data_IF_790785961789
#
_entry.id   IF_790785961789
#
_cell.length_a   1.000
_cell.length_b   1.000
_cell.length_c   1.000
_cell.angle_alpha   90.00
_cell.angle_beta   90.00
_cell.angle_gamma   90.00
#
_symmetry.space_group_name_H-M   'P 1'
#
loop_
_entity.id
_entity.type
_entity.pdbx_description
1 polymer ?
#
# COMPACT_ATOMS: atom_id res chain seq x y z
N UNK A 1 34.17 -13.07 48.01
CA UNK A 1 34.67 -11.53 47.86
C UNK A 1 35.15 -11.66 46.33
N UNK A 2 35.04 -10.50 45.93
CA UNK A 2 35.60 -9.63 44.37
C UNK A 2 34.69 -10.29 43.16
N UNK A 3 33.24 -9.41 42.81
CA UNK A 3 33.37 -8.28 42.57
C UNK A 3 33.99 -8.16 41.02
N UNK A 4 33.08 -7.63 40.25
CA UNK A 4 33.90 -6.88 38.95
C UNK A 4 32.50 -6.43 38.16
N UNK A 5 32.33 -5.29 38.07
CA UNK A 5 31.17 -4.72 37.33
C UNK A 5 31.66 -4.18 35.71
N UNK A 6 31.00 -4.03 34.92
CA UNK A 6 31.06 -3.86 33.27
C UNK A 6 30.42 -3.00 32.83
N UNK A 7 30.69 -1.76 33.11
CA UNK A 7 30.16 -1.15 32.10
C UNK A 7 30.58 -0.19 31.17
N UNK A 8 30.19 -0.38 29.88
CA UNK A 8 30.45 0.08 28.45
C UNK A 8 29.82 0.83 27.80
N UNK A 9 29.38 2.16 28.05
CA UNK A 9 28.93 3.81 27.61
C UNK A 9 30.35 4.08 26.53
N UNK A 10 30.00 3.99 25.09
CA UNK A 10 30.98 5.24 24.37
C UNK A 10 29.82 6.04 23.47
N UNK A 11 29.78 7.30 23.84
CA UNK A 11 29.10 7.92 22.57
C UNK A 11 30.52 8.42 21.94
N UNK A 12 29.71 9.06 20.26
CA UNK A 12 30.72 9.30 19.29
C UNK A 12 29.68 10.16 18.33
N UNK A 13 29.52 11.47 18.77
CA UNK A 13 29.11 12.62 17.53
C UNK A 13 30.25 13.32 16.91
N UNK A 14 29.98 13.10 15.84
CA UNK A 14 30.41 14.15 14.82
C UNK A 14 29.56 15.16 14.01
N UNK A 15 29.93 16.24 14.24
CA UNK A 15 29.38 17.63 13.57
C UNK A 15 30.74 18.02 13.01
N UNK A 16 30.30 18.28 11.41
CA UNK A 16 31.20 19.18 10.87
C UNK A 16 30.33 19.96 10.14
N UNK A 17 31.03 21.51 10.77
CA UNK A 17 31.12 22.90 9.85
C UNK A 17 32.04 23.23 9.37
N UNK A 18 31.84 23.75 8.04
CA UNK A 18 32.60 24.63 7.53
C UNK A 18 31.70 24.99 6.19
N UNK A 19 31.68 25.94 6.34
CA UNK A 19 31.07 27.25 5.39
C UNK A 19 32.25 27.39 4.24
N UNK A 20 32.05 27.65 3.03
CA UNK A 20 33.07 27.50 2.27
C UNK A 20 32.25 28.05 1.00
N UNK A 21 32.43 29.68 1.29
CA UNK A 21 32.06 30.67 -0.15
C UNK A 21 32.60 30.16 -1.45
N UNK A 22 31.43 29.88 -2.17
CA UNK A 22 31.69 29.77 -3.27
C UNK A 22 31.15 30.62 -4.76
N UNK A 23 31.58 31.71 -4.79
CA UNK A 23 31.21 32.68 -5.46
C UNK A 23 30.63 32.45 -7.54
N UNK A 24 29.63 33.17 -7.70
CA UNK A 24 28.74 32.85 -8.45
C UNK A 24 30.17 34.05 -9.89
N UNK A 25 30.38 33.25 -10.58
CA UNK A 25 31.16 33.45 -11.48
C UNK A 25 30.37 33.40 -13.00
N UNK A 26 29.97 34.21 -14.01
CA UNK A 26 28.59 34.77 -14.68
C UNK A 26 29.75 33.87 -16.27
N UNK A 27 29.46 32.96 -17.07
CA UNK A 27 29.12 32.46 -18.49
C UNK A 27 27.99 32.80 -18.90
N UNK A 28 28.69 33.76 -20.19
CA UNK A 28 27.36 34.69 -20.91
C UNK A 28 26.63 33.45 -21.62
N UNK A 29 25.59 32.89 -21.59
CA UNK A 29 25.22 31.62 -22.37
C UNK A 29 24.02 32.89 -23.04
N UNK A 30 24.68 33.11 -24.48
CA UNK A 30 24.59 33.49 -25.92
C UNK A 30 23.69 32.84 -26.50
N UNK A 31 22.23 32.56 -25.99
CA UNK A 31 20.81 32.12 -26.74
C UNK A 31 20.77 33.02 -28.49
N UNK A 32 21.48 32.44 -29.35
CA UNK A 32 21.31 32.47 -31.05
C UNK A 32 19.82 31.90 -30.70
N UNK A 33 18.75 32.80 -30.77
CA UNK A 33 17.07 32.23 -31.86
C UNK A 33 17.08 31.88 -33.25
N UNK A 34 17.56 30.29 -33.00
CA UNK A 34 17.05 30.47 -34.44
C UNK A 34 15.14 29.49 -34.70
N UNK A 35 14.33 30.34 -34.65
CA UNK A 35 12.88 30.35 -34.35
C UNK A 35 12.63 29.05 -36.07
N UNK A 36 13.07 28.39 -35.98
CA UNK A 36 12.09 27.15 -36.99
C UNK A 36 10.75 27.39 -36.89
N UNK A 37 9.82 27.59 -37.26
CA UNK A 37 8.30 27.31 -37.27
C UNK A 37 7.90 26.28 -36.98
N UNK A 38 7.72 25.13 -36.23
CA UNK A 38 6.70 24.14 -36.22
C UNK A 38 5.46 24.40 -36.65
N UNK A 39 4.76 23.99 -37.26
CA UNK A 39 3.16 24.73 -37.78
C UNK A 39 1.71 24.44 -36.46
N UNK A 40 1.13 24.64 -36.24
CA UNK A 40 0.15 24.75 -34.76
C UNK A 40 -0.84 23.23 -35.29
N UNK A 41 -0.78 22.36 -36.44
CA UNK A 41 -2.28 22.01 -36.75
C UNK A 41 -1.87 20.25 -36.89
N UNK A 42 -0.86 19.67 -36.19
CA UNK A 42 -0.43 18.34 -35.97
C UNK A 42 -0.24 17.83 -34.38
N UNK A 43 -0.40 18.15 -33.79
CA UNK A 43 -0.95 17.59 -32.09
C UNK A 43 -2.29 16.98 -31.42
N UNK A 44 -2.76 16.50 -32.29
CA UNK A 44 -3.92 15.64 -32.07
C UNK A 44 -3.10 14.33 -32.00
N UNK A 45 -3.72 13.40 -31.25
CA UNK A 45 -3.93 11.70 -31.27
C UNK A 45 -2.55 11.82 -30.47
N UNK A 46 -2.18 11.57 -29.22
CA UNK A 46 -2.15 10.43 -28.26
C UNK A 46 -2.66 11.17 -26.75
N UNK A 47 -3.83 11.18 -26.66
CA UNK A 47 -4.66 11.25 -25.14
C UNK A 47 -4.16 9.83 -24.69
N UNK A 48 -2.82 9.91 -24.12
CA UNK A 48 -2.79 9.02 -23.10
C UNK A 48 -3.85 9.75 -21.95
N UNK A 49 -4.86 9.52 -21.79
CA UNK A 49 -5.66 9.40 -20.06
C UNK A 49 -4.55 9.00 -19.39
N UNK A 50 -3.95 9.94 -19.03
CA UNK A 50 -2.99 10.19 -17.57
C UNK A 50 -4.44 10.22 -16.60
N UNK A 51 -5.35 9.36 -16.11
CA UNK A 51 -5.89 9.91 -15.21
C UNK A 51 -4.93 10.27 -14.14
N UNK A 52 -4.82 11.73 -14.30
CA UNK A 52 -3.95 12.51 -13.06
C UNK A 52 -4.98 12.03 -11.60
N UNK A 53 -4.67 10.86 -10.76
CA UNK A 53 -5.49 10.61 -10.09
C UNK A 53 -5.23 11.69 -9.09
N UNK A 54 -5.70 12.23 -8.18
CA UNK A 54 -6.14 13.28 -7.03
C UNK A 54 -5.01 12.58 -5.69
N UNK A 55 -3.93 13.30 -6.05
CA UNK A 55 -2.96 12.82 -4.56
C UNK A 55 -3.91 12.61 -3.04
N UNK A 56 -4.68 12.85 -3.13
CA UNK A 56 -5.27 12.26 -1.75
C UNK A 56 -6.21 11.22 -1.82
N UNK A 57 -6.56 10.87 -3.34
CA UNK A 57 -7.14 9.38 -3.80
C UNK A 57 -6.00 8.22 -3.66
N UNK A 58 -4.72 9.29 -4.58
CA UNK A 58 -3.65 8.33 -4.45
C UNK A 58 -3.09 7.96 -2.98
N UNK A 59 -3.51 8.29 -1.86
CA UNK A 59 -2.94 8.16 -0.29
C UNK A 59 -3.88 7.68 -0.02
N UNK A 60 -5.11 7.24 0.09
CA UNK A 60 -6.56 6.50 0.37
C UNK A 60 -6.24 5.45 -0.21
N UNK A 61 -5.87 5.19 -1.42
CA UNK A 61 -5.47 3.82 -2.13
C UNK A 61 -3.99 3.07 -1.52
N UNK A 62 -3.28 3.50 -0.92
CA UNK A 62 -2.02 3.45 -0.68
C UNK A 62 -2.51 3.00 1.04
N UNK A 63 -3.34 3.75 1.40
CA UNK A 63 -3.88 3.56 3.19
C UNK A 63 -4.52 1.89 3.07
N UNK A 64 -5.03 1.87 2.05
CA UNK A 64 -5.91 0.69 1.66
C UNK A 64 -5.34 -0.69 1.52
N UNK A 65 -4.44 -0.66 0.71
CA UNK A 65 -3.34 -1.40 0.34
C UNK A 65 -2.79 -1.78 1.51
N UNK A 66 -2.05 -0.83 2.34
CA UNK A 66 -1.46 -1.00 3.74
C UNK A 66 -2.29 -2.20 4.51
N UNK A 67 -3.23 -1.75 4.64
CA UNK A 67 -4.76 -2.39 5.30
C UNK A 67 -4.67 -3.86 4.72
N UNK A 68 -4.83 -4.01 3.54
CA UNK A 68 -5.10 -5.57 3.17
C UNK A 68 -3.63 -5.99 3.24
N UNK A 69 -2.54 -5.67 2.90
CA UNK A 69 -1.43 -6.35 3.39
C UNK A 69 -1.03 -6.78 4.86
N UNK A 70 -1.58 -5.71 5.60
CA UNK A 70 -1.49 -6.42 7.22
C UNK A 70 -2.34 -7.11 7.39
N UNK A 71 -3.56 -7.52 6.90
CA UNK A 71 -4.35 -8.53 7.02
C UNK A 71 -3.93 -9.94 6.31
N UNK A 72 -3.08 -10.04 5.54
CA UNK A 72 -2.60 -11.29 4.71
C UNK A 72 -1.25 -11.61 5.50
N UNK A 73 -0.12 -10.75 5.86
CA UNK A 73 0.85 -10.82 7.02
C UNK A 73 0.46 -11.39 8.03
N UNK A 74 -0.86 -11.14 8.45
CA UNK A 74 -1.06 -11.78 9.86
C UNK A 74 -1.53 -13.07 9.81
N UNK A 75 -2.28 -13.70 8.54
CA UNK A 75 -2.19 -14.80 8.14
C UNK A 75 -1.48 -15.68 7.79
N UNK A 76 -0.51 -15.07 7.23
CA UNK A 76 1.21 -15.17 7.12
C UNK A 76 2.29 -15.91 7.92
N UNK A 77 1.90 -15.14 9.12
CA UNK A 77 1.93 -15.11 10.13
C UNK A 77 1.79 -15.93 11.56
N UNK A 78 0.39 -16.90 10.76
CA UNK A 78 -0.27 -17.85 11.62
C UNK A 78 -1.46 -16.82 12.59
N UNK A 79 -0.98 -15.37 12.73
CA UNK A 79 -1.88 -14.47 14.09
C UNK A 79 -3.32 -14.21 13.10
N UNK A 80 -4.26 -14.82 12.62
CA UNK A 80 -5.66 -15.22 12.47
C UNK A 80 -6.71 -14.19 13.74
N UNK A 81 -5.94 -13.65 14.75
CA UNK A 81 -6.41 -12.94 15.41
C UNK A 81 -6.89 -11.31 14.94
N UNK A 82 -5.11 -11.21 14.70
CA UNK A 82 -4.37 -9.35 13.93
C UNK A 82 -5.33 -9.63 13.12
N UNK A 83 -5.44 -10.64 12.08
CA UNK A 83 -6.34 -10.52 10.39
C UNK A 83 -7.89 -10.15 10.84
N UNK A 84 -8.63 -11.18 11.62
CA UNK A 84 -9.50 -11.33 12.25
C UNK A 84 -9.99 -9.06 12.90
N UNK A 85 -8.83 -9.00 13.21
CA UNK A 85 -9.00 -7.52 13.86
C UNK A 85 -8.77 -6.33 13.02
N UNK A 86 -8.31 -6.65 11.55
CA UNK A 86 -8.08 -5.52 10.42
C UNK A 86 -9.38 -6.03 9.85
N UNK A 87 -10.05 -6.37 9.95
CA UNK A 87 -11.50 -6.56 9.25
C UNK A 87 -13.03 -5.66 10.02
N UNK A 88 -13.70 -5.06 9.30
CA UNK A 88 -14.59 -4.29 9.87
C UNK A 88 -15.47 -4.92 11.31
N UNK A 89 -16.11 -4.32 11.91
CA UNK A 89 -17.22 -5.14 12.83
C UNK A 89 -18.24 -4.98 11.98
N UNK A 90 -18.19 -4.43 11.36
CA UNK A 90 -19.66 -4.61 10.30
C UNK A 90 -19.59 -5.72 9.45
N UNK A 91 -18.38 -6.19 9.09
CA UNK A 91 -17.66 -6.71 7.95
C UNK A 91 -18.65 -8.42 7.88
N UNK A 92 -18.40 -8.98 6.63
CA UNK A 92 -18.97 -10.66 6.78
C UNK A 92 -17.47 -11.63 7.28
N UNK A 93 -17.13 -11.00 8.47
CA UNK A 93 -15.83 -11.65 9.13
C UNK A 93 -16.33 -12.66 9.82
N UNK A 94 -17.40 -12.97 10.11
CA UNK A 94 -18.38 -13.78 10.79
C UNK A 94 -18.10 -14.18 12.53
N UNK A 95 -18.00 -14.84 13.11
CA UNK A 95 -17.27 -14.79 14.28
C UNK A 95 -15.85 -15.73 14.41
N UNK A 96 -15.06 -14.94 15.41
CA UNK A 96 -13.75 -15.15 15.65
C UNK A 96 -13.62 -16.87 15.57
N UNK A 97 -14.12 -17.24 15.84
CA UNK A 97 -13.87 -19.05 15.86
C UNK A 97 -14.38 -19.84 14.73
N UNK A 98 -15.06 -18.93 14.08
CA UNK A 98 -14.99 -19.62 12.27
C UNK A 98 -14.34 -18.98 12.02
N UNK A 99 -13.93 -18.08 12.05
CA UNK A 99 -12.43 -17.28 11.24
C UNK A 99 -11.13 -17.71 11.67
N UNK A 100 -11.22 -18.24 12.58
CA UNK A 100 -10.16 -19.03 12.84
C UNK A 100 -9.88 -20.59 12.41
N UNK A 101 -11.17 -20.83 12.37
CA UNK A 101 -11.39 -22.49 11.84
C UNK A 101 -11.23 -22.60 10.17
N UNK A 102 -11.56 -21.45 9.63
CA UNK A 102 -11.41 -21.41 8.32
C UNK A 102 -10.11 -20.86 7.79
N UNK A 103 -9.14 -20.49 8.58
CA UNK A 103 -8.05 -19.96 7.72
C UNK A 103 -6.54 -20.84 8.48
N UNK A 104 -7.41 -22.07 9.53
CA UNK A 104 -6.09 -22.88 10.71
C UNK A 104 -5.06 -23.60 9.84
N UNK A 105 -5.76 -24.23 8.51
CA UNK A 105 -4.86 -24.77 7.21
C UNK A 105 -4.02 -24.17 6.08
N UNK A 106 -3.89 -22.23 6.36
CA UNK A 106 -2.89 -21.59 5.61
C UNK A 106 -1.58 -22.00 6.16
N UNK A 107 -0.42 -22.13 5.00
CA UNK A 107 0.62 -22.08 4.97
C UNK A 107 1.57 -20.93 5.24
N UNK A 108 1.38 -20.28 3.92
CA UNK A 108 1.16 -19.30 3.19
C UNK A 108 0.27 -18.73 2.24
N UNK A 109 0.10 -17.17 2.27
CA UNK A 109 -0.44 -16.41 1.36
C UNK A 109 0.41 -15.57 0.87
N UNK A 110 0.22 -15.25 -0.58
CA UNK A 110 0.85 -14.04 -1.62
C UNK A 110 -0.24 -13.36 -2.45
N UNK A 111 -0.16 -12.17 -1.49
CA UNK A 111 -0.72 -11.14 -2.16
C UNK A 111 -0.44 -10.71 -3.75
N UNK A 112 -1.24 -10.43 -4.31
CA UNK A 112 -0.93 -8.79 -6.12
C UNK A 112 -1.84 -8.05 -5.97
N UNK A 113 -1.93 -6.64 -5.95
CA UNK A 113 -2.85 -5.90 -6.47
C UNK A 113 -2.98 -6.08 -7.95
N UNK A 114 -4.05 -6.46 -8.95
CA UNK A 114 -4.25 -6.53 -10.29
C UNK A 114 -4.01 -5.13 -10.75
N UNK A 115 -5.02 -4.52 -10.11
CA UNK A 115 -5.14 -2.89 -11.01
C UNK A 115 -4.90 -2.04 -10.13
N UNK A 116 -5.30 -0.90 -10.52
CA UNK A 116 -5.14 0.53 -9.81
C UNK A 116 -6.90 0.48 -9.22
N UNK A 117 -6.53 1.01 -7.61
CA UNK A 117 -8.18 1.02 -6.43
C UNK A 117 -9.26 2.37 -7.28
N UNK A 118 -10.29 1.76 -7.05
CA UNK A 118 -11.36 2.83 -7.25
C UNK A 118 -11.45 3.42 -5.36
N UNK A 119 -11.78 4.81 -5.65
CA UNK A 119 -11.95 5.73 -4.83
C UNK A 119 -13.43 6.12 -4.91
N UNK A 120 -14.39 5.77 -4.10
CA UNK A 120 -15.66 6.53 -3.90
C UNK A 120 -16.19 7.21 -2.61
N UNK A 121 -16.51 8.72 -2.48
CA UNK A 121 -16.34 9.52 -1.49
C UNK A 121 -18.21 9.43 -1.35
N UNK A 122 -18.75 9.60 0.10
CA UNK A 122 -19.98 9.57 0.08
C UNK A 122 -19.72 10.55 1.54
N UNK A 123 -20.13 11.34 1.67
CA UNK A 123 -19.97 12.38 2.62
C UNK A 123 -18.67 12.01 3.27
N UNK A 124 -18.51 12.27 4.73
CA UNK A 124 -17.83 11.47 5.48
C UNK A 124 -16.72 10.37 5.25
N UNK A 125 -17.57 9.36 4.68
CA UNK A 125 -17.12 8.12 4.35
C UNK A 125 -16.17 8.04 2.95
N UNK A 126 -15.14 7.24 2.65
CA UNK A 126 -14.43 6.77 1.98
C UNK A 126 -14.20 5.45 1.20
N UNK A 127 -14.75 4.72 0.68
CA UNK A 127 -14.84 3.52 0.42
C UNK A 127 -14.16 3.13 -1.03
N UNK A 128 -12.84 2.39 -0.80
CA UNK A 128 -11.89 1.83 -2.10
C UNK A 128 -11.95 0.28 -2.32
N UNK A 129 -12.39 0.59 -3.52
CA UNK A 129 -12.21 -1.11 -4.36
C UNK A 129 -11.06 -1.27 -4.46
N UNK A 130 -10.25 -2.38 -4.52
CA UNK A 130 -8.93 -2.59 -4.53
C UNK A 130 -9.16 -4.45 -5.37
N UNK A 131 -8.56 -3.90 -6.59
CA UNK A 131 -8.77 -5.43 -7.32
C UNK A 131 -7.65 -5.82 -6.72
N UNK A 132 -7.82 -7.35 -5.89
CA UNK A 132 -6.45 -8.31 -5.90
C UNK A 132 -6.83 -9.95 -6.38
N UNK A 133 -5.46 -10.37 -6.24
CA UNK A 133 -5.22 -11.62 -6.81
C UNK A 133 -4.84 -12.24 -5.32
N UNK A 134 -4.74 -13.67 -4.81
CA UNK A 134 -3.95 -13.86 -3.75
C UNK A 134 -3.97 -15.56 -4.19
N UNK A 135 -2.94 -16.25 -3.63
CA UNK A 135 -2.18 -17.40 -3.66
C UNK A 135 -1.92 -18.02 -2.31
N UNK A 136 -3.19 -19.04 -2.02
CA UNK A 136 -2.96 -19.77 -0.48
C UNK A 136 -2.22 -20.52 -0.96
N UNK A 137 -0.77 -21.02 0.08
CA UNK A 137 -0.64 -22.53 -0.19
C UNK A 137 -0.80 -23.00 1.29
N UNK A 138 -1.33 -24.14 0.98
CA UNK A 138 -2.02 -24.82 2.57
C UNK A 138 -0.48 -25.42 3.28
N UNK A 139 -1.08 -26.09 4.66
CA UNK A 139 -0.33 -27.23 5.37
C UNK A 139 -0.46 -28.63 4.68
N UNK A 140 -1.12 -29.10 3.47
CA UNK A 140 -1.40 -29.83 3.18
C UNK A 140 -0.90 -30.05 1.92
N UNK A 141 -0.15 -29.25 0.93
CA UNK A 141 0.65 -29.07 0.26
C UNK A 141 -0.40 -28.86 -1.35
N UNK A 142 -1.15 -28.21 -0.66
CA UNK A 142 -2.52 -27.63 -1.82
C UNK A 142 -2.14 -26.21 -2.10
N UNK A 143 -2.35 -25.84 -3.37
CA UNK A 143 -2.13 -24.12 -3.75
C UNK A 143 -3.42 -24.27 -4.35
N UNK A 144 -4.44 -22.85 -4.13
CA UNK A 144 -5.71 -22.59 -4.42
C UNK A 144 -5.28 -20.89 -4.33
N UNK A 145 -5.53 -20.48 -5.86
CA UNK A 145 -5.58 -19.20 -6.36
C UNK A 145 -6.88 -18.02 -6.16
N UNK A 146 -6.61 -16.98 -5.91
CA UNK A 146 -8.52 -16.39 -5.87
C UNK A 146 -8.36 -15.06 -6.19
N UNK A 147 -8.82 -14.83 -6.95
CA UNK A 147 -8.84 -13.23 -8.04
C UNK A 147 -10.75 -12.49 -7.60
N UNK A 148 -10.09 -11.07 -7.25
CA UNK A 148 -11.69 -10.40 -7.20
C UNK A 148 -11.17 -9.08 -6.95
N UNK A 149 -11.80 -8.64 -5.59
CA UNK A 149 -11.81 -7.17 -4.94
C UNK A 149 -12.39 -7.44 -3.46
N UNK A 150 -11.34 -6.35 -2.76
CA UNK A 150 -11.85 -5.89 -1.74
C UNK A 150 -12.06 -5.21 -1.48
N UNK A 151 -13.53 -4.63 -0.49
CA UNK A 151 -13.91 -3.08 -0.06
C UNK A 151 -13.33 -2.70 1.01
N UNK A 152 -12.53 -1.61 0.81
CA UNK A 152 -11.92 -0.90 2.73
C UNK A 152 -12.77 0.34 2.25
N UNK A 153 -13.30 0.51 3.79
CA UNK A 153 -13.84 2.09 3.61
C UNK A 153 -13.55 2.57 5.40
N UNK A 154 -13.37 3.90 5.33
CA UNK A 154 -13.24 4.29 6.38
C UNK A 154 -14.50 5.45 7.00
N UNK A 155 -14.54 5.57 7.96
CA UNK A 155 -15.99 5.96 8.39
C UNK A 155 -15.36 7.32 9.28
N UNK A 156 -15.36 8.74 8.67
CA UNK A 156 -15.42 9.74 9.11
C UNK A 156 -13.77 10.13 9.28
N UNK A 157 -13.17 11.02 9.37
CA UNK A 157 -12.21 11.69 9.03
C UNK A 157 -10.62 10.78 10.03
N UNK A 158 -11.15 10.22 11.37
CA UNK A 158 -10.25 9.97 12.38
C UNK A 158 -10.71 8.76 11.82
N UNK A 159 -11.27 7.95 11.17
CA UNK A 159 -11.78 6.34 11.58
C UNK A 159 -10.49 5.55 10.64
N UNK A 160 -10.02 4.51 11.21
CA UNK A 160 -8.69 3.77 10.38
C UNK A 160 -9.87 3.03 9.31
N UNK A 161 -8.93 3.07 7.72
CA UNK A 161 -9.61 1.77 7.49
C UNK A 161 -9.69 0.47 7.53
N UNK A 162 -10.78 -0.13 7.54
CA UNK A 162 -10.86 -1.24 7.69
C UNK A 162 -11.59 -1.92 6.45
N UNK A 163 -11.07 -3.84 6.34
CA UNK A 163 -12.03 -4.47 5.08
C UNK A 163 -13.79 -4.61 5.97
N UNK A 164 -14.18 -4.40 4.59
CA UNK A 164 -15.72 -4.54 4.67
C UNK A 164 -15.98 -5.90 4.33
N UNK A 165 -15.09 -6.54 2.92
CA UNK A 165 -15.89 -7.74 2.69
C UNK A 165 -14.82 -7.72 1.33
N UNK A 166 -14.50 -9.04 1.29
CA UNK A 166 -13.18 -9.49 0.29
C UNK A 166 -14.52 -10.11 -1.06
N UNK A 167 -14.51 -10.18 -1.88
CA UNK A 167 -15.31 -10.70 -2.79
C UNK A 167 -14.51 -10.58 -4.05
N UNK A 168 -13.66 -12.29 -3.61
CA UNK A 168 -13.18 -13.17 -4.39
C UNK A 168 -13.54 -14.12 -5.08
N UNK A 169 -13.38 -14.86 -6.07
CA UNK A 169 -13.73 -16.35 -6.50
C UNK A 169 -12.18 -17.45 -6.71
N UNK A 170 -12.39 -18.40 -6.85
CA UNK A 170 -11.32 -19.28 -6.71
C UNK A 170 -10.91 -19.24 -8.12
N UNK A 171 -9.98 -19.36 -8.15
CA UNK A 171 -9.52 -19.71 -10.12
C UNK A 171 -9.43 -21.44 -10.29
N UNK A 172 -10.70 -21.79 -11.06
CA UNK A 172 -10.31 -23.15 -11.34
C UNK A 172 -9.20 -23.41 -12.55
N UNK A 173 -8.19 -24.02 -11.89
CA UNK A 173 -6.90 -24.48 -12.70
C UNK A 173 -7.52 -25.87 -13.29
#
# INVERSE_FOLDING_TARGET
MRKSIFICSLATTLAFYSCGNRQTDTDEIRLEEKAEKISPDEMDQTGLSVSSQDPDELAAINSAKNQVNKYFEALNNGDDLKAYEEMATSSDRGTRSSFSEKNANIESVELSFTEDGEVSMQGDNTDIKLPIRYVVKTKQGNTESYNGYATISKKGDDGDFKIQEMNVTRENQ
#
